data_IF_974889314035
#
_entry.id   IF_974889314035
#
_cell.length_a   1.000
_cell.length_b   1.000
_cell.length_c   1.000
_cell.angle_alpha   90.00
_cell.angle_beta   90.00
_cell.angle_gamma   90.00
#
_symmetry.space_group_name_H-M   'P 1'
#
loop_
_entity.id
_entity.type
_entity.pdbx_description
1 polymer ?
#
# COMPACT_ATOMS: atom_id res chain seq x y z
N UNK A 1 21.75 61.81 8.83
CA UNK A 1 21.45 60.29 10.39
C UNK A 1 20.33 59.67 10.06
N UNK A 2 21.24 58.50 9.40
CA UNK A 2 21.71 57.00 10.52
C UNK A 2 20.68 56.43 10.78
N UNK A 3 19.83 55.15 10.51
CA UNK A 3 19.01 54.20 11.08
C UNK A 3 17.64 54.36 10.53
N UNK A 4 17.21 53.44 9.64
CA UNK A 4 17.82 51.23 9.52
C UNK A 4 16.88 51.27 8.76
N UNK A 5 17.39 51.22 7.39
CA UNK A 5 17.98 49.14 7.35
C UNK A 5 17.40 48.09 8.62
N UNK A 6 16.37 47.83 8.04
CA UNK A 6 15.77 46.21 8.30
C UNK A 6 14.79 46.42 7.41
N UNK A 7 15.14 45.57 6.46
CA UNK A 7 15.08 44.16 6.04
C UNK A 7 14.42 43.37 7.20
N UNK A 8 13.13 42.74 6.69
CA UNK A 8 12.58 41.77 6.90
C UNK A 8 11.69 41.12 6.04
N UNK A 9 12.80 41.05 5.10
CA UNK A 9 12.55 39.88 4.12
C UNK A 9 12.43 38.66 4.99
N UNK A 10 10.65 38.18 5.94
CA UNK A 10 10.84 36.53 6.40
C UNK A 10 10.51 35.66 5.09
N UNK A 11 11.91 35.01 5.47
CA UNK A 11 12.20 34.01 4.20
C UNK A 11 10.93 32.81 5.08
N UNK A 12 9.73 32.60 4.60
CA UNK A 12 9.02 31.53 5.12
C UNK A 12 9.65 30.09 4.63
N UNK A 13 10.58 29.80 4.91
CA UNK A 13 11.01 28.71 4.51
C UNK A 13 10.26 27.52 4.63
N UNK A 14 9.37 27.07 3.22
CA UNK A 14 8.39 26.31 2.67
C UNK A 14 9.44 25.05 2.91
N UNK A 15 9.67 24.46 3.78
CA UNK A 15 9.86 22.67 3.60
C UNK A 15 9.30 22.21 2.77
N UNK A 16 9.40 22.05 1.44
CA UNK A 16 8.58 20.97 0.28
C UNK A 16 9.58 19.85 1.25
N UNK A 17 8.46 18.88 1.57
CA UNK A 17 9.32 17.46 2.17
C UNK A 17 9.24 16.59 0.48
N UNK A 18 10.09 16.87 -0.34
CA UNK A 18 10.32 16.12 -1.55
C UNK A 18 10.36 14.65 -0.23
N UNK A 19 9.11 13.77 -1.16
CA UNK A 19 9.17 13.02 -1.26
C UNK A 19 10.25 11.98 -2.24
N UNK A 20 11.17 11.16 -1.37
CA UNK A 20 12.28 10.14 -2.34
C UNK A 20 12.29 9.41 -2.04
N UNK A 21 12.32 8.78 -3.14
CA UNK A 21 11.68 7.03 -3.82
C UNK A 21 12.75 6.04 -2.97
N UNK A 22 13.91 6.63 -2.14
CA UNK A 22 14.11 5.57 -1.30
C UNK A 22 14.29 5.26 0.06
N UNK A 23 12.85 6.32 0.51
CA UNK A 23 12.49 6.05 2.09
C UNK A 23 10.95 5.54 2.01
N UNK A 24 10.95 4.44 0.84
CA UNK A 24 9.55 3.80 0.10
C UNK A 24 9.90 2.31 1.11
N UNK A 25 9.67 1.52 1.35
CA UNK A 25 9.68 0.65 1.28
C UNK A 25 9.19 -0.57 1.08
N UNK A 26 7.73 -0.60 0.60
CA UNK A 26 6.65 -1.04 -0.27
C UNK A 26 6.29 -0.82 -1.67
N UNK A 27 6.28 -1.60 -2.28
CA UNK A 27 5.78 -1.02 -3.83
C UNK A 27 4.88 -2.14 -4.48
N UNK A 28 4.08 -1.76 -4.93
CA UNK A 28 2.86 -2.54 -6.07
C UNK A 28 3.25 -2.46 -7.53
N UNK A 29 3.30 -3.82 -8.01
CA UNK A 29 3.08 -3.55 -9.13
C UNK A 29 1.88 -4.08 -9.73
N UNK A 30 1.48 -3.45 -11.32
CA UNK A 30 -0.11 -4.04 -11.55
C UNK A 30 0.77 -4.76 -12.35
N UNK A 31 -0.70 -5.78 -13.02
CA UNK A 31 -0.61 -7.00 -13.48
C UNK A 31 -0.53 -6.37 -15.03
N UNK A 32 -1.33 -5.04 -15.85
CA UNK A 32 -0.88 -4.73 -16.82
C UNK A 32 -0.49 -3.00 -16.71
N UNK A 33 0.52 -2.70 -17.59
CA UNK A 33 0.88 -1.36 -17.77
C UNK A 33 0.37 -0.37 -18.96
N UNK A 34 0.25 0.92 -18.29
CA UNK A 34 -1.15 1.50 -18.97
C UNK A 34 -0.31 1.77 -20.09
N UNK A 35 0.82 1.94 -20.65
CA UNK A 35 1.55 2.40 -21.77
C UNK A 35 1.22 0.77 -23.00
N UNK A 36 1.13 -0.28 -22.56
CA UNK A 36 1.23 -1.72 -23.49
C UNK A 36 -0.23 -2.04 -23.66
N UNK A 37 -0.40 -2.27 -25.27
CA UNK A 37 -1.98 -2.90 -25.59
C UNK A 37 -1.90 -4.68 -24.94
N UNK A 38 -3.05 -4.88 -25.59
CA UNK A 38 -3.23 -6.98 -25.79
C UNK A 38 -2.38 -7.50 -24.89
N UNK A 39 -1.96 -6.89 -23.24
CA UNK A 39 -1.90 -8.01 -22.59
C UNK A 39 0.09 -8.52 -22.68
N UNK A 40 0.37 -7.63 -23.80
CA UNK A 40 1.97 -7.86 -23.96
C UNK A 40 2.54 -7.10 -23.22
N UNK A 41 2.60 -7.82 -22.03
CA UNK A 41 3.82 -7.12 -20.88
C UNK A 41 4.77 -7.10 -21.09
N UNK A 42 5.43 -8.38 -21.92
CA UNK A 42 7.33 -8.37 -22.24
C UNK A 42 7.76 -8.90 -21.75
N UNK A 43 7.45 -9.63 -20.65
CA UNK A 43 7.83 -9.74 -19.24
C UNK A 43 8.55 -8.87 -18.54
N UNK A 44 7.98 -7.56 -18.82
CA UNK A 44 8.54 -6.58 -17.94
C UNK A 44 7.76 -6.30 -16.44
N UNK A 45 6.88 -6.93 -15.91
CA UNK A 45 6.49 -6.79 -14.83
C UNK A 45 7.20 -7.82 -13.93
N UNK A 46 7.67 -8.97 -14.66
CA UNK A 46 8.33 -10.20 -13.65
C UNK A 46 9.97 -9.53 -13.91
N UNK A 47 10.08 -8.96 -14.51
CA UNK A 47 12.15 -7.90 -14.73
C UNK A 47 12.22 -6.74 -13.60
N UNK A 48 11.29 -6.40 -13.51
CA UNK A 48 10.70 -5.55 -12.34
C UNK A 48 10.92 -5.90 -11.11
N UNK A 49 10.19 -6.66 -10.72
CA UNK A 49 9.80 -7.13 -9.44
C UNK A 49 11.00 -7.86 -8.90
N UNK A 50 11.78 -8.83 -9.57
CA UNK A 50 12.93 -9.55 -9.79
C UNK A 50 14.09 -7.97 -9.68
N UNK A 51 14.11 -6.92 -10.11
CA UNK A 51 15.06 -5.84 -9.94
C UNK A 51 14.56 -4.75 -8.53
N UNK A 52 13.10 -4.78 -8.23
CA UNK A 52 13.25 -4.38 -7.02
C UNK A 52 13.36 -5.01 -6.04
N UNK A 53 13.03 -6.25 -5.78
CA UNK A 53 13.40 -7.00 -4.57
C UNK A 53 15.40 -7.03 -4.32
N UNK A 54 16.02 -7.73 -5.58
CA UNK A 54 17.47 -6.93 -5.48
C UNK A 54 18.21 -5.57 -5.36
N UNK A 55 17.05 -4.28 -4.72
CA UNK A 55 16.95 -3.62 -4.34
C UNK A 55 16.47 -3.25 -3.16
N UNK A 56 16.16 -3.95 -2.08
CA UNK A 56 15.11 -4.24 -1.00
C UNK A 56 13.98 -3.54 -1.01
N UNK A 57 13.30 -3.59 -2.16
CA UNK A 57 12.31 -3.46 -1.73
C UNK A 57 11.52 -4.29 -1.84
N UNK A 58 10.48 -4.15 -0.77
CA UNK A 58 9.16 -5.15 -0.60
C UNK A 58 7.88 -5.65 -2.01
N UNK A 59 7.80 -6.19 -2.92
CA UNK A 59 6.81 -6.12 -3.73
C UNK A 59 5.72 -6.84 -2.95
N UNK A 60 4.59 -5.81 -3.22
CA UNK A 60 3.08 -6.46 -2.55
C UNK A 60 2.52 -6.54 -3.51
N UNK A 61 1.65 -7.42 -3.75
CA UNK A 61 0.31 -8.32 -4.26
C UNK A 61 -0.67 -6.94 -4.82
N UNK A 62 -1.20 -7.32 -5.56
CA UNK A 62 -2.48 -6.32 -5.59
C UNK A 62 -3.61 -6.69 -4.74
N UNK A 63 -3.41 -8.03 -4.30
CA UNK A 63 -4.51 -8.48 -3.31
C UNK A 63 -4.33 -7.41 -1.83
N UNK A 64 -4.82 -6.60 -1.51
CA UNK A 64 -4.53 -6.01 0.04
C UNK A 64 -4.62 -6.74 0.85
N UNK A 65 -5.54 -7.73 0.75
CA UNK A 65 -6.01 -8.92 2.08
C UNK A 65 -4.44 -9.57 2.17
N UNK A 66 -3.45 -9.34 1.59
CA UNK A 66 -2.27 -10.16 1.28
C UNK A 66 -0.93 -9.17 2.12
N UNK A 67 -1.42 -7.72 1.95
CA UNK A 67 -0.25 -6.70 2.68
C UNK A 67 0.19 -7.25 4.36
N UNK A 68 1.14 -7.08 4.36
CA UNK A 68 1.23 -6.67 5.40
C UNK A 68 0.88 -5.92 6.59
N UNK A 69 0.33 -5.50 7.75
CA UNK A 69 -0.04 -5.16 8.54
C UNK A 69 0.39 -3.24 8.42
N UNK A 70 1.43 -3.40 8.56
CA UNK A 70 2.26 -2.09 8.50
C UNK A 70 1.84 -1.01 7.29
N UNK A 71 1.48 -2.34 5.97
CA UNK A 71 1.15 -1.34 4.72
C UNK A 71 -0.38 -1.22 4.91
N UNK A 72 -1.15 -2.06 5.38
CA UNK A 72 -2.64 -1.94 5.50
C UNK A 72 -2.70 -0.70 6.59
N UNK A 73 -1.85 -0.72 7.69
CA UNK A 73 -2.42 0.73 8.61
C UNK A 73 -1.69 2.03 7.84
N UNK A 74 -0.97 2.45 7.09
CA UNK A 74 -0.44 3.35 6.22
C UNK A 74 -0.30 3.03 4.74
N UNK A 75 -1.04 2.94 3.88
CA UNK A 75 -1.03 2.82 2.29
C UNK A 75 -0.09 4.01 1.84
N UNK A 76 0.11 5.28 2.19
CA UNK A 76 1.22 6.20 2.13
C UNK A 76 2.42 5.72 2.26
N UNK A 77 2.67 4.23 3.39
CA UNK A 77 4.21 4.07 2.67
C UNK A 77 4.28 3.08 1.66
N UNK A 78 3.39 2.89 1.01
CA UNK A 78 3.39 2.14 -0.52
C UNK A 78 3.27 3.08 -1.56
N UNK A 79 4.69 2.32 -2.80
CA UNK A 79 4.18 3.27 -4.22
C UNK A 79 3.24 2.19 -4.96
N UNK A 80 3.36 2.68 -6.02
CA UNK A 80 2.41 2.11 -7.24
C UNK A 80 3.61 2.50 -8.27
N UNK A 81 3.65 1.57 -8.89
CA UNK A 81 5.08 1.65 -10.08
C UNK A 81 4.38 1.35 -11.53
N UNK A 82 4.31 1.80 -12.24
CA UNK A 82 4.06 1.89 -13.86
C UNK A 82 5.26 2.06 -14.79
N UNK A 83 4.92 1.56 -15.72
CA UNK A 83 5.76 1.68 -17.52
C UNK A 83 4.86 2.12 -18.21
N UNK A 84 5.23 3.30 -18.96
CA UNK A 84 4.70 3.52 -19.80
C UNK A 84 5.75 3.86 -21.00
N UNK A 85 4.98 3.11 -22.20
CA UNK A 85 5.57 3.12 -23.39
C UNK A 85 5.66 4.73 -24.40
N UNK A 86 6.81 5.09 -24.38
CA UNK A 86 7.32 6.80 -24.40
C UNK A 86 7.56 6.40 -25.77
N UNK A 87 6.41 5.95 -26.79
CA UNK A 87 6.27 5.82 -28.14
C UNK A 87 7.52 6.41 -29.24
N UNK A 88 8.63 5.34 -30.05
CA UNK A 88 9.72 5.96 -30.51
C UNK A 88 9.39 5.16 -31.95
N UNK A 89 9.57 6.05 -32.62
CA UNK A 89 9.98 5.28 -34.07
C UNK A 89 10.90 4.67 -34.46
N UNK A 90 12.18 4.58 -34.01
CA UNK A 90 13.79 4.04 -34.36
C UNK A 90 14.09 3.21 -32.95
N UNK A 91 13.35 3.38 -31.77
CA UNK A 91 13.89 2.89 -30.59
C UNK A 91 12.68 2.36 -29.76
N UNK A 92 12.87 1.20 -29.08
CA UNK A 92 11.93 0.96 -27.81
C UNK A 92 12.17 1.68 -26.74
N UNK A 93 11.33 2.20 -26.23
CA UNK A 93 11.39 3.63 -25.40
C UNK A 93 10.20 3.51 -24.06
N UNK A 94 10.96 3.65 -22.54
CA UNK A 94 9.64 3.59 -21.42
C UNK A 94 10.38 4.62 -20.55
N UNK A 95 8.74 4.95 -20.15
CA UNK A 95 9.42 5.72 -18.58
C UNK A 95 8.55 4.32 -17.33
N UNK A 96 9.84 4.54 -16.94
CA UNK A 96 9.33 4.18 -15.47
C UNK A 96 8.74 5.11 -14.45
N UNK A 97 8.05 5.32 -13.98
CA UNK A 97 7.28 5.82 -12.34
C UNK A 97 6.87 5.17 -11.36
N UNK A 98 6.94 5.58 -10.71
CA UNK A 98 6.56 4.99 -8.82
C UNK A 98 6.03 6.56 -8.27
N UNK A 99 4.46 6.02 -7.79
CA UNK A 99 3.04 7.31 -7.62
C UNK A 99 3.34 6.65 -6.14
N UNK A 100 3.11 7.63 -5.22
CA UNK A 100 2.62 7.64 -3.99
C UNK A 100 0.74 7.52 -3.93
N UNK A 101 0.85 7.36 -2.37
CA UNK A 101 -0.98 7.20 -2.21
C UNK A 101 -1.97 7.72 -3.07
N UNK A 102 -1.83 8.82 -3.22
CA UNK A 102 -2.35 10.36 -3.81
C UNK A 102 -1.99 10.30 -5.61
N UNK A 103 -1.80 8.90 -6.10
CA UNK A 103 -1.06 8.78 -7.48
C UNK A 103 -0.35 9.93 -8.37
N UNK A 104 0.33 10.65 -7.02
CA UNK A 104 1.44 11.35 -7.34
C UNK A 104 2.78 11.24 -8.06
N UNK A 105 3.31 11.39 -8.84
CA UNK A 105 4.25 11.09 -9.35
C UNK A 105 5.33 11.37 -8.70
N UNK A 106 6.32 10.31 -8.07
CA UNK A 106 7.14 11.03 -6.98
C UNK A 106 8.80 10.79 -7.75
N UNK A 107 8.67 9.58 -8.63
CA UNK A 107 9.95 9.34 -9.26
C UNK A 107 9.42 8.74 -10.60
N UNK A 108 10.51 9.60 -11.83
CA UNK A 108 10.42 9.09 -13.42
C UNK A 108 11.57 9.48 -14.26
N UNK A 109 11.53 8.52 -14.70
CA UNK A 109 12.54 7.44 -15.53
C UNK A 109 12.53 7.57 -16.90
N UNK A 110 13.29 8.13 -17.65
CA UNK A 110 13.35 7.85 -19.44
C UNK A 110 14.51 6.75 -19.55
N UNK A 111 14.12 5.89 -20.19
CA UNK A 111 15.42 5.38 -20.44
C UNK A 111 15.05 4.46 -22.53
N UNK A 112 15.82 4.08 -22.86
CA UNK A 112 15.91 3.38 -24.51
C UNK A 112 16.55 2.44 -24.85
N UNK A 113 16.23 1.15 -25.51
CA UNK A 113 17.29 0.40 -26.32
C UNK A 113 17.45 0.77 -27.73
N UNK A 114 18.13 0.29 -28.03
CA UNK A 114 18.74 0.12 -29.46
C UNK A 114 18.38 -0.99 -30.19
N UNK A 115 18.18 -2.35 -29.48
CA UNK A 115 17.36 -3.57 -30.44
C UNK A 115 15.98 -3.14 -30.24
N UNK A 116 15.88 -3.45 -31.47
CA UNK A 116 14.44 -3.24 -32.09
C UNK A 116 13.03 -3.80 -31.92
N UNK A 117 13.35 -5.17 -31.55
CA UNK A 117 12.59 -6.24 -31.49
C UNK A 117 12.21 -6.10 -29.92
N UNK A 118 10.91 -5.90 -30.26
CA UNK A 118 9.92 -5.15 -28.76
C UNK A 118 10.44 -5.98 -27.74
N UNK A 119 9.78 -7.27 -27.47
CA UNK A 119 10.38 -7.87 -26.06
C UNK A 119 12.01 -7.81 -25.22
N UNK A 120 12.79 -7.95 -26.07
CA UNK A 120 14.14 -8.14 -25.71
C UNK A 120 14.92 -5.99 -25.75
N UNK A 121 14.46 -5.89 -26.62
CA UNK A 121 14.05 -3.62 -26.33
C UNK A 121 13.83 -3.18 -25.38
N UNK A 122 11.98 -3.81 -24.72
CA UNK A 122 11.56 -3.02 -23.72
C UNK A 122 12.13 -3.52 -22.54
N UNK A 123 12.75 -5.18 -22.37
CA UNK A 123 13.47 -6.00 -21.06
C UNK A 123 14.90 -4.50 -21.18
N UNK A 124 15.56 -4.10 -22.72
CA UNK A 124 17.02 -3.66 -22.01
C UNK A 124 16.64 -1.88 -21.89
N UNK A 125 15.52 -1.84 -21.93
CA UNK A 125 15.23 -0.12 -21.94
C UNK A 125 14.80 0.10 -20.39
N UNK A 126 14.08 -1.02 -20.34
CA UNK A 126 13.84 -1.17 -18.45
C UNK A 126 14.89 -1.14 -17.32
N UNK A 127 15.83 -2.38 -18.02
CA UNK A 127 16.84 -2.65 -17.38
C UNK A 127 18.07 -1.00 -16.96
N UNK A 128 17.94 -0.70 -18.58
CA UNK A 128 18.74 0.79 -18.49
C UNK A 128 18.09 1.40 -17.62
N UNK A 129 16.88 1.79 -16.74
CA UNK A 129 16.53 2.64 -16.07
C UNK A 129 16.49 2.22 -14.37
N UNK A 130 16.58 0.95 -14.43
CA UNK A 130 16.44 0.48 -13.42
C UNK A 130 17.88 0.38 -12.53
N UNK A 131 19.03 0.90 -13.29
CA UNK A 131 20.04 1.27 -12.85
C UNK A 131 20.25 2.28 -11.72
N UNK A 132 19.22 3.64 -12.39
CA UNK A 132 19.21 4.90 -11.69
C UNK A 132 18.28 5.10 -10.79
N UNK A 133 17.32 3.37 -9.83
CA UNK A 133 16.78 3.60 -9.19
C UNK A 133 17.23 3.35 -8.01
N UNK A 134 17.20 4.08 -6.53
CA UNK A 134 18.02 3.96 -5.54
C UNK A 134 17.89 2.55 -4.81
N UNK A 135 18.72 2.19 -3.90
CA UNK A 135 18.52 1.18 -3.14
C UNK A 135 16.94 1.41 -2.03
N UNK A 136 15.94 0.93 -1.72
CA UNK A 136 15.47 1.18 -0.19
C UNK A 136 15.78 1.17 0.80
N UNK A 137 15.94 2.53 1.70
CA UNK A 137 16.91 2.39 2.65
C UNK A 137 15.96 3.72 3.61
N UNK A 138 14.44 2.75 3.90
CA UNK A 138 13.30 3.93 4.93
C UNK A 138 13.80 4.00 6.11
N UNK A 139 14.50 5.44 6.71
CA UNK A 139 14.68 5.83 7.77
C UNK A 139 13.43 5.99 8.93
N UNK A 140 13.99 5.34 9.81
CA UNK A 140 13.19 5.18 11.28
C UNK A 140 12.17 6.77 11.51
N UNK A 141 12.65 7.53 11.39
CA UNK A 141 11.52 8.58 11.46
C UNK A 141 10.42 9.21 10.55
N UNK A 142 10.83 8.43 9.42
CA UNK A 142 9.16 7.91 8.32
C UNK A 142 7.75 7.25 9.47
N UNK A 143 8.54 6.58 10.31
CA UNK A 143 7.66 5.76 10.90
C UNK A 143 7.31 6.72 12.20
N UNK A 144 7.32 7.97 12.89
CA UNK A 144 7.27 8.85 13.40
C UNK A 144 6.74 10.29 13.30
N UNK A 145 6.66 10.91 11.82
CA UNK A 145 6.16 12.05 11.13
C UNK A 145 4.88 11.99 11.44
N UNK A 146 4.07 10.87 11.20
CA UNK A 146 2.49 11.40 11.16
C UNK A 146 2.06 10.94 12.91
N UNK A 147 2.84 11.06 13.75
CA UNK A 147 2.15 11.45 14.77
C UNK A 147 2.42 12.51 15.59
N UNK A 148 2.77 13.60 15.59
CA UNK A 148 2.79 14.85 16.16
C UNK A 148 2.65 16.23 15.13
N UNK A 149 1.37 16.62 15.39
CA UNK A 149 1.25 17.95 15.33
C UNK A 149 -0.26 17.86 15.92
N UNK A 150 -0.22 18.58 17.40
CA UNK A 150 -1.75 18.70 17.96
C UNK A 150 -1.30 20.46 17.94
N UNK A 151 -2.55 21.33 17.50
CA UNK A 151 -3.36 22.49 17.98
C UNK A 151 -4.70 22.82 17.50
N UNK A 152 -5.09 22.29 18.57
CA UNK A 152 -6.52 23.84 19.60
C UNK A 152 -7.69 24.21 18.20
N UNK A 153 -8.85 23.36 18.42
CA UNK A 153 -10.36 23.67 18.68
C UNK A 153 -10.74 24.51 17.35
N UNK A 154 -11.55 23.28 16.46
CA UNK A 154 -13.39 23.46 16.15
C UNK A 154 -13.51 22.88 15.32
N UNK A 155 -15.01 22.01 16.10
CA UNK A 155 -15.89 21.15 14.84
C UNK A 155 -15.47 20.11 13.66
N UNK A 156 -16.19 19.17 14.36
CA UNK A 156 -16.78 17.86 13.69
C UNK A 156 -16.19 17.67 12.26
N UNK A 157 -15.41 16.93 11.86
CA UNK A 157 -15.40 16.12 10.76
C UNK A 157 -14.95 14.52 11.09
N UNK A 158 -15.45 13.51 10.96
CA UNK A 158 -15.30 12.24 11.41
C UNK A 158 -14.05 11.85 10.03
N UNK A 159 -13.13 11.86 9.77
CA UNK A 159 -11.64 10.89 9.61
C UNK A 159 -13.06 9.72 9.88
N UNK A 160 -12.78 8.51 8.97
CA UNK A 160 -13.79 7.71 8.66
C UNK A 160 -13.14 6.42 9.93
N UNK A 161 -14.17 6.42 11.32
CA UNK A 161 -14.00 5.90 12.25
C UNK A 161 -13.70 4.15 12.41
N UNK A 162 -12.04 3.80 12.59
CA UNK A 162 -11.81 2.94 12.55
C UNK A 162 -12.75 1.82 13.43
N UNK A 163 -13.62 1.38 13.43
CA UNK A 163 -14.90 0.69 14.43
C UNK A 163 -13.79 -0.74 15.27
N UNK A 164 -13.47 0.12 16.37
CA UNK A 164 -12.95 -1.45 17.21
C UNK A 164 -13.82 -2.02 17.99
N UNK A 165 -13.72 -3.46 18.27
CA UNK A 165 -14.41 -4.59 18.37
C UNK A 165 -13.40 -5.46 19.80
N UNK A 166 -13.69 -5.86 20.71
CA UNK A 166 -13.32 -6.66 21.90
C UNK A 166 -13.88 -7.47 22.61
N UNK A 167 -13.09 -8.59 22.36
CA UNK A 167 -13.44 -9.47 23.46
C UNK A 167 -12.66 -10.04 24.28
N UNK A 168 -13.15 -10.01 25.56
CA UNK A 168 -12.29 -9.66 27.29
C UNK A 168 -10.68 -9.01 26.88
N UNK A 169 -9.43 -9.55 26.70
CA UNK A 169 -8.41 -8.84 26.37
C UNK A 169 -8.19 -8.36 25.47
N UNK A 170 -8.68 -8.65 24.35
CA UNK A 170 -8.11 -8.94 22.60
C UNK A 170 -8.72 -7.59 22.33
N UNK A 171 -8.47 -6.42 21.71
CA UNK A 171 -8.89 -5.21 20.97
C UNK A 171 -8.47 -5.56 19.72
N UNK A 172 -9.28 -5.72 18.42
CA UNK A 172 -9.32 -5.83 17.29
C UNK A 172 -9.64 -4.63 16.57
N UNK A 173 -9.34 -4.01 15.48
CA UNK A 173 -9.48 -3.06 14.44
C UNK A 173 -10.21 -3.34 13.39
N UNK A 174 -11.25 -2.68 12.91
CA UNK A 174 -11.61 -2.83 11.71
C UNK A 174 -11.78 -2.14 10.76
N UNK A 175 -10.85 -2.98 9.46
CA UNK A 175 -10.40 -2.15 8.63
C UNK A 175 -11.13 -2.58 7.06
N UNK A 176 -11.95 -1.79 6.27
CA UNK A 176 -12.33 -1.91 5.39
C UNK A 176 -11.37 -2.19 4.32
N UNK A 177 -11.11 -3.59 3.42
CA UNK A 177 -10.21 -3.27 2.21
C UNK A 177 -11.01 -2.89 1.04
N UNK A 178 -12.57 -3.31 0.88
CA UNK A 178 -13.39 -2.97 -0.26
C UNK A 178 -14.83 -3.11 0.01
N UNK A 179 -15.42 -2.67 -1.08
CA UNK A 179 -16.89 -2.75 -0.01
C UNK A 179 -17.44 -4.17 -0.13
N UNK A 180 -16.62 -5.48 -0.44
CA UNK A 180 -16.95 -6.72 -0.15
C UNK A 180 -16.12 -7.55 0.56
N UNK A 181 -15.39 -6.62 1.36
CA UNK A 181 -14.36 -7.31 2.26
C UNK A 181 -13.95 -6.25 3.15
N UNK A 182 -13.63 -6.82 4.31
CA UNK A 182 -13.11 -6.36 5.80
C UNK A 182 -11.85 -7.09 6.61
N UNK A 183 -11.44 -6.86 7.18
CA UNK A 183 -10.23 -7.55 8.26
C UNK A 183 -10.49 -7.03 9.69
N UNK A 184 -9.93 -7.76 9.86
CA UNK A 184 -9.84 -7.41 11.83
C UNK A 184 -8.77 -7.67 12.21
N UNK A 185 -7.57 -6.94 12.58
CA UNK A 185 -6.29 -6.57 13.43
C UNK A 185 -6.24 -6.47 14.21
N UNK A 186 -5.46 -7.30 15.19
CA UNK A 186 -4.74 -6.43 16.28
C UNK A 186 -3.13 -5.82 16.39
N UNK A 187 -3.04 -4.52 16.85
CA UNK A 187 -2.22 -3.22 16.86
C UNK A 187 -0.96 -4.13 17.21
N UNK A 188 -0.80 -5.43 17.87
CA UNK A 188 0.50 -6.03 18.01
C UNK A 188 1.20 -7.16 17.03
N UNK A 189 0.25 -7.63 16.59
CA UNK A 189 0.82 -8.57 15.04
C UNK A 189 0.67 -8.28 13.95
N UNK A 190 1.43 -9.02 13.06
CA UNK A 190 1.66 -8.29 11.84
C UNK A 190 0.73 -9.15 10.88
N UNK A 191 0.52 -10.23 10.85
CA UNK A 191 -0.67 -11.09 10.62
C UNK A 191 -2.30 -10.78 11.04
N UNK A 192 -2.91 -10.44 9.79
CA UNK A 192 -4.28 -10.02 10.33
C UNK A 192 -5.40 -11.18 11.15
N UNK A 193 -5.98 -11.06 12.47
CA UNK A 193 -6.74 -11.88 13.25
C UNK A 193 -7.54 -12.93 12.33
N UNK A 194 -8.72 -12.15 11.17
CA UNK A 194 -9.58 -12.58 10.71
C UNK A 194 -9.36 -11.65 9.26
N UNK A 195 -9.73 -12.35 8.15
CA UNK A 195 -10.08 -11.68 7.27
C UNK A 195 -11.90 -12.23 6.92
N UNK A 196 -12.61 -11.29 6.56
CA UNK A 196 -13.78 -11.28 5.97
C UNK A 196 -14.32 -11.05 4.55
N UNK A 197 -14.26 -11.67 3.79
CA UNK A 197 -15.23 -11.89 2.31
C UNK A 197 -16.98 -11.91 2.73
N UNK A 198 -17.94 -11.10 1.96
CA UNK A 198 -19.25 -11.03 2.28
C UNK A 198 -19.32 -11.73 1.62
N UNK A 199 -20.80 -12.98 1.64
CA UNK A 199 -21.65 -14.07 0.76
C UNK A 199 -22.82 -13.22 0.29
N UNK A 200 -23.59 -13.72 -0.34
CA UNK A 200 -24.66 -13.43 -0.84
C UNK A 200 -25.93 -13.40 0.07
N UNK A 201 -25.74 -13.84 0.86
CA UNK A 201 -26.47 -13.32 2.56
C UNK A 201 -26.31 -12.24 3.45
N UNK A 202 -26.74 -11.45 3.76
CA UNK A 202 -26.57 -10.13 4.20
C UNK A 202 -26.09 -10.20 5.49
N UNK A 203 -24.67 -9.78 6.19
CA UNK A 203 -24.54 -9.84 7.48
C UNK A 203 -23.96 -11.13 7.40
N UNK A 204 -23.18 -12.13 6.42
CA UNK A 204 -23.22 -13.22 6.23
C UNK A 204 -21.41 -12.89 5.77
N UNK A 205 -20.38 -13.55 6.22
CA UNK A 205 -19.32 -13.87 5.73
C UNK A 205 -18.32 -15.10 5.87
N UNK A 206 -17.60 -15.34 4.60
CA UNK A 206 -16.36 -16.08 4.86
C UNK A 206 -15.33 -15.86 5.03
N UNK A 207 -14.87 -16.56 6.36
CA UNK A 207 -13.47 -16.11 7.21
C UNK A 207 -12.80 -16.81 7.25
N UNK A 208 -11.86 -16.09 6.97
CA UNK A 208 -10.23 -16.92 6.91
C UNK A 208 -9.41 -16.50 8.29
N UNK A 209 -9.29 -17.08 9.34
CA UNK A 209 -8.67 -16.84 10.72
C UNK A 209 -7.15 -16.36 10.37
N UNK A 210 -6.10 -15.91 10.88
CA UNK A 210 -5.00 -15.86 11.32
C UNK A 210 -4.02 -16.76 11.22
N UNK A 211 -4.69 -17.92 11.44
CA UNK A 211 -4.19 -19.21 11.68
C UNK A 211 -3.97 -20.21 9.93
N UNK A 212 -4.66 -19.79 9.26
CA UNK A 212 -4.78 -20.15 8.18
C UNK A 212 -6.56 -20.86 8.08
N UNK A 213 -7.09 -20.91 8.69
CA UNK A 213 -8.60 -21.96 8.65
C UNK A 213 -9.42 -21.61 8.04
N UNK A 214 -10.33 -21.68 7.57
CA UNK A 214 -11.85 -21.50 7.01
C UNK A 214 -12.68 -21.61 7.75
N UNK A 215 -13.53 -20.73 7.99
CA UNK A 215 -14.96 -20.38 8.98
C UNK A 215 -16.04 -19.53 8.83
N UNK A 216 -16.72 -19.15 9.21
CA UNK A 216 -18.49 -18.20 9.07
C UNK A 216 -17.87 -17.32 9.92
N UNK A 217 -18.44 -15.80 9.73
CA UNK A 217 -18.29 -14.89 10.37
C UNK A 217 -20.26 -14.37 10.33
N UNK A 218 -20.46 -13.57 10.97
CA UNK A 218 -21.77 -13.01 10.76
C UNK A 218 -22.18 -11.70 12.03
N UNK A 219 -22.64 -11.10 11.48
CA UNK A 219 -23.10 -9.57 12.22
C UNK A 219 -24.17 -10.27 12.51
N UNK A 220 -24.29 -10.26 14.81
CA UNK A 220 -25.64 -9.93 16.05
C UNK A 220 -25.64 -9.60 16.98
N UNK A 221 -26.69 -8.41 16.72
CA UNK A 221 -26.68 -7.22 17.17
C UNK A 221 -25.69 -6.40 17.40
N UNK A 222 -25.38 -6.20 16.14
CA UNK A 222 -23.95 -5.54 15.94
C UNK A 222 -22.80 -5.58 16.35
N UNK A 223 -22.40 -6.58 16.96
CA UNK A 223 -21.66 -7.47 17.16
C UNK A 223 -20.59 -8.25 16.03
N UNK A 224 -19.55 -8.88 16.03
CA UNK A 224 -19.00 -9.66 14.94
C UNK A 224 -18.44 -10.76 15.47
N UNK A 225 -19.87 -11.49 15.24
CA UNK A 225 -19.59 -13.32 15.44
C UNK A 225 -18.46 -14.22 14.25
N UNK A 226 -17.57 -14.70 15.30
CA UNK A 226 -17.21 -16.12 14.31
C UNK A 226 -17.01 -17.33 15.09
N UNK A 227 -17.41 -18.52 14.22
CA UNK A 227 -17.70 -19.37 14.45
C UNK A 227 -16.20 -20.19 14.40
N UNK A 228 -15.22 -20.44 15.43
CA UNK A 228 -14.07 -20.96 15.57
C UNK A 228 -13.83 -22.38 15.58
N UNK A 229 -13.16 -23.04 14.63
CA UNK A 229 -13.10 -24.55 14.78
C UNK A 229 -12.80 -25.52 15.93
N UNK A 230 -12.93 -26.37 16.16
CA UNK A 230 -12.75 -27.05 17.33
C UNK A 230 -11.74 -28.40 17.18
N UNK A 231 -10.96 -28.99 17.47
CA UNK A 231 -10.25 -30.13 17.18
C UNK A 231 -10.98 -31.02 16.92
N UNK A 232 -12.30 -31.23 17.67
CA UNK A 232 -13.14 -32.48 17.50
C UNK A 232 -14.32 -32.48 16.22
N UNK A 233 -14.38 -31.65 15.66
CA UNK A 233 -14.85 -31.06 14.83
C UNK A 233 -16.10 -30.47 14.72
N UNK A 234 -16.21 -29.80 16.21
CA UNK A 234 -17.17 -29.01 16.05
C UNK A 234 -17.14 -27.22 16.28
N UNK A 235 -17.69 -26.29 16.41
CA UNK A 235 -17.44 -24.93 16.24
C UNK A 235 -18.03 -24.28 17.54
N UNK A 236 -17.27 -23.31 18.15
CA UNK A 236 -17.49 -22.46 18.94
C UNK A 236 -17.60 -20.83 18.83
N UNK A 237 -18.66 -20.07 19.14
CA UNK A 237 -18.88 -18.73 19.37
C UNK A 237 -17.79 -17.70 19.58
N UNK A 238 -17.05 -16.90 19.15
CA UNK A 238 -16.03 -15.79 19.64
C UNK A 238 -17.40 -14.61 19.05
N UNK A 239 -17.48 -13.83 20.39
CA UNK A 239 -18.12 -12.69 20.39
C UNK A 239 -17.71 -11.51 20.44
N UNK A 240 -17.22 -10.48 19.38
CA UNK A 240 -16.60 -9.10 19.25
C UNK A 240 -17.41 -8.38 19.19
N UNK A 241 -17.22 -7.49 20.38
CA UNK A 241 -18.15 -6.59 20.83
C UNK A 241 -17.83 -5.06 20.19
N UNK A 242 -18.74 -4.14 19.29
CA UNK A 242 -18.40 -2.98 19.37
C UNK A 242 -17.44 -2.00 20.23
N UNK A 243 -16.45 -1.24 20.13
CA UNK A 243 -16.37 -0.35 21.27
C UNK A 243 -16.23 1.44 20.84
#
# INVERSE_FOLDING_TARGET
MKKSLLFLFVFMIVHINSQVLSDYKYVVIPKEFTGFKENRSYGLGSFLEKSLKSKRYIVLSETKSQWPQDALMNPCKILNADIIDDKGFLRNKITLQFKDCNNKIIYSEKSSSTIKEYEPGYQDALKQGLVKVPVSNPSPETEKMTELKPLEEAKIAQSPIAQRFKNGNLSLQKIQIDDSQFILVDGSSSVPYATFKATNKADVFRVKLGSGESTIGYYENGNIVIEIPMSNGDFTKEVFSAN
#
